data_IF_063383775726
#
_entry.id   IF_063383775726
#
_cell.length_a   1.000
_cell.length_b   1.000
_cell.length_c   1.000
_cell.angle_alpha   90.00
_cell.angle_beta   90.00
_cell.angle_gamma   90.00
#
_symmetry.space_group_name_H-M   'P 1'
#
loop_
_entity.id
_entity.type
_entity.pdbx_description
1 polymer ?
#
# COMPACT_ATOMS: atom_id res chain seq x y z
N UNK A 1 2.72 -10.45 9.14
CA UNK A 1 2.83 -8.85 9.17
C UNK A 1 2.13 -8.46 7.70
N UNK A 2 1.27 -7.66 7.92
CA UNK A 2 0.58 -7.31 6.35
C UNK A 2 0.30 -6.04 6.16
N UNK A 3 1.05 -4.93 6.59
CA UNK A 3 1.04 -4.00 6.44
C UNK A 3 2.22 -3.26 7.29
N UNK A 4 2.96 -2.28 6.80
CA UNK A 4 4.49 -1.68 7.10
C UNK A 4 4.10 -0.51 6.54
N UNK A 5 4.96 0.95 7.23
CA UNK A 5 4.50 1.65 6.93
C UNK A 5 6.28 2.59 6.99
N UNK A 6 6.65 3.27 6.35
CA UNK A 6 7.97 3.98 6.22
C UNK A 6 8.09 5.16 6.03
N UNK A 7 8.32 6.40 6.28
CA UNK A 7 9.13 7.83 6.00
C UNK A 7 9.66 8.05 5.35
N UNK A 8 10.38 9.13 5.56
CA UNK A 8 12.09 9.75 5.18
C UNK A 8 12.00 10.17 3.81
N UNK A 9 11.53 9.59 2.66
CA UNK A 9 10.99 9.72 1.65
C UNK A 9 9.59 10.53 1.81
N UNK A 10 9.44 12.01 0.91
CA UNK A 10 8.70 12.89 1.03
C UNK A 10 8.26 12.78 -0.13
N UNK A 11 6.94 11.60 -0.02
CA UNK A 11 5.90 11.23 -1.46
C UNK A 11 5.49 9.91 -0.72
N UNK A 12 4.29 9.32 -1.75
CA UNK A 12 3.78 8.11 -1.06
C UNK A 12 4.12 7.40 -2.47
N UNK A 13 4.42 6.43 -1.96
CA UNK A 13 4.08 5.01 -2.57
C UNK A 13 3.88 3.67 -2.06
N UNK A 14 3.07 2.87 -2.62
CA UNK A 14 2.66 2.00 -2.13
C UNK A 14 3.35 0.93 -3.29
N UNK A 15 3.88 -0.44 -2.39
CA UNK A 15 3.95 -1.35 -3.30
C UNK A 15 3.11 -3.03 -3.06
N UNK A 16 3.35 -3.11 -4.09
CA UNK A 16 2.26 -4.89 -3.60
C UNK A 16 2.54 -6.13 -2.75
N UNK A 17 2.17 -6.70 -1.93
CA UNK A 17 2.37 -7.49 -1.42
C UNK A 17 3.75 -8.32 -1.70
N UNK A 18 4.70 -8.05 -1.14
CA UNK A 18 6.10 -8.79 -1.49
C UNK A 18 7.01 -9.09 -0.09
N UNK A 19 7.23 -10.41 -0.72
CA UNK A 19 8.16 -11.74 -0.01
C UNK A 19 9.53 -11.10 -0.15
N UNK A 20 10.27 -11.90 0.67
CA UNK A 20 11.82 -11.84 1.00
C UNK A 20 12.30 -12.88 0.12
N UNK A 21 13.22 -12.63 -0.73
CA UNK A 21 13.72 -13.09 -2.26
C UNK A 21 15.54 -13.82 -1.41
N UNK A 22 15.33 -15.23 -1.50
CA UNK A 22 16.83 -15.60 -1.04
C UNK A 22 17.41 -15.71 -1.83
N UNK A 23 17.52 -15.71 -2.84
CA UNK A 23 18.00 -15.51 -4.44
C UNK A 23 19.09 -14.27 -4.51
N UNK A 24 18.00 -12.85 -4.33
CA UNK A 24 18.95 -11.58 -4.38
C UNK A 24 17.75 -10.70 -3.66
N UNK A 25 18.53 -10.08 -2.55
CA UNK A 25 17.97 -9.45 -1.44
C UNK A 25 17.46 -7.82 -2.09
N UNK A 26 17.60 -7.70 -2.91
CA UNK A 26 17.22 -6.26 -4.18
C UNK A 26 16.07 -6.63 -4.97
N UNK A 27 15.43 -8.07 -4.60
CA UNK A 27 14.29 -8.53 -5.76
C UNK A 27 13.50 -8.81 -5.05
N UNK A 28 12.32 -7.95 -4.37
CA UNK A 28 11.29 -8.72 -3.85
C UNK A 28 10.67 -9.37 -4.45
N UNK A 29 10.21 -10.67 -4.53
CA UNK A 29 9.32 -11.58 -4.99
C UNK A 29 7.76 -11.15 -4.96
N UNK A 30 6.96 -10.45 -5.29
CA UNK A 30 5.57 -10.53 -5.86
C UNK A 30 4.89 -11.87 -6.14
N UNK A 31 3.87 -12.40 -5.36
CA UNK A 31 2.92 -13.17 -6.15
C UNK A 31 2.36 -13.11 -7.30
N UNK A 32 2.03 -13.88 -8.22
CA UNK A 32 1.19 -13.94 -9.33
C UNK A 32 -0.40 -13.34 -8.97
N UNK A 33 -0.69 -13.84 -8.12
CA UNK A 33 -1.86 -13.66 -7.89
C UNK A 33 -2.25 -12.17 -6.99
N UNK A 34 -1.39 -11.68 -6.52
CA UNK A 34 -1.09 -10.07 -5.78
C UNK A 34 -0.44 -9.47 -6.80
N UNK A 35 0.09 -9.60 -8.01
CA UNK A 35 0.09 -8.85 -9.11
C UNK A 35 -0.52 -8.66 -10.30
N UNK A 36 -1.81 -8.24 -9.81
CA UNK A 36 -3.03 -7.79 -10.94
C UNK A 36 -3.16 -6.50 -11.30
N UNK A 37 -2.79 -6.11 -12.55
CA UNK A 37 -3.11 -5.03 -13.24
C UNK A 37 -4.27 -4.09 -12.89
N UNK A 38 -4.53 -3.02 -12.58
CA UNK A 38 -5.59 -2.62 -12.00
C UNK A 38 -6.80 -3.36 -10.60
N UNK A 39 -6.04 -3.94 -10.07
CA UNK A 39 -6.76 -4.41 -8.94
C UNK A 39 -6.16 -3.63 -7.78
N UNK A 40 -6.57 -3.24 -6.89
CA UNK A 40 -6.07 -2.98 -5.38
C UNK A 40 -7.24 -3.75 -4.22
N UNK A 41 -7.10 -4.97 -4.58
CA UNK A 41 -8.20 -6.05 -3.30
C UNK A 41 -7.07 -6.96 -3.20
N UNK A 42 -6.40 -7.59 -2.40
CA UNK A 42 -5.76 -8.55 -1.79
C UNK A 42 -6.52 -9.42 -0.80
N UNK A 43 -6.68 -10.93 -1.41
CA UNK A 43 -7.45 -11.34 -0.94
C UNK A 43 -6.25 -12.66 -0.06
N UNK A 44 -6.00 -12.52 1.10
CA UNK A 44 -5.22 -13.40 1.73
C UNK A 44 -3.70 -13.53 1.21
N UNK A 45 -2.98 -12.33 1.39
CA UNK A 45 -1.67 -12.14 0.15
C UNK A 45 -0.91 -13.16 0.95
N UNK A 46 0.42 -13.13 -0.03
CA UNK A 46 1.39 -14.05 0.49
C UNK A 46 2.52 -13.25 1.01
N UNK A 47 2.36 -11.40 0.84
CA UNK A 47 3.54 -10.76 1.23
C UNK A 47 3.04 -9.83 1.93
N UNK A 48 3.69 -8.97 2.72
CA UNK A 48 3.45 -7.66 3.21
C UNK A 48 3.57 -6.63 2.13
N UNK A 49 2.11 -5.54 2.19
CA UNK A 49 2.14 -4.39 1.73
C UNK A 49 3.12 -2.80 2.61
N UNK A 50 4.47 -2.63 2.06
CA UNK A 50 5.13 -1.65 2.37
C UNK A 50 4.12 -0.14 1.62
N UNK A 51 4.61 0.61 2.85
CA UNK A 51 3.82 2.03 2.24
C UNK A 51 4.64 3.23 3.03
N UNK A 52 5.31 3.84 1.77
CA UNK A 52 5.89 5.27 2.14
C UNK A 52 4.92 6.17 2.09
N UNK A 53 5.26 6.75 3.50
CA UNK A 53 4.06 8.27 3.64
C UNK A 53 4.92 9.19 4.21
N UNK A 54 5.75 9.98 3.70
CA UNK A 54 6.38 10.89 3.90
C UNK A 54 5.70 12.26 3.42
N UNK A 55 4.21 12.44 3.55
CA UNK A 55 3.81 13.66 2.59
C UNK A 55 2.79 14.23 4.23
N UNK A 56 3.20 14.32 4.77
CA UNK A 56 2.51 14.99 6.40
C UNK A 56 3.22 16.83 6.38
N UNK A 57 3.86 16.89 5.20
CA UNK A 57 4.32 18.67 5.32
C UNK A 57 5.23 19.19 5.35
N UNK A 58 6.32 18.01 4.62
CA UNK A 58 7.54 18.72 4.22
C UNK A 58 7.53 18.50 2.94
N UNK A 59 8.63 18.98 2.64
CA UNK A 59 8.86 19.61 0.99
C UNK A 59 9.12 18.29 0.32
N UNK A 60 8.16 18.28 -0.08
CA UNK A 60 7.49 17.21 -1.59
C UNK A 60 9.12 16.59 -2.54
N UNK A 61 9.77 15.34 -2.35
CA UNK A 61 9.99 14.40 -3.36
C UNK A 61 9.51 13.88 -4.62
N UNK A 62 10.11 13.92 -5.48
CA UNK A 62 10.08 13.44 -6.92
C UNK A 62 10.13 12.29 -6.93
N UNK A 63 9.21 11.27 -7.17
CA UNK A 63 9.53 9.87 -7.31
C UNK A 63 9.52 9.47 -9.01
N UNK A 64 10.55 9.38 -9.25
CA UNK A 64 10.90 9.46 -10.82
C UNK A 64 10.57 8.19 -11.47
N UNK A 65 10.83 6.95 -10.90
CA UNK A 65 10.79 5.55 -11.68
C UNK A 65 9.89 4.87 -10.00
N UNK A 66 8.84 4.17 -10.65
CA UNK A 66 8.62 2.77 -9.71
C UNK A 66 9.26 1.65 -10.39
N UNK A 67 9.36 0.72 -8.89
CA UNK A 67 10.12 -0.34 -9.17
C UNK A 67 9.61 -1.45 -9.96
N UNK A 68 9.75 -2.47 -9.87
CA UNK A 68 8.88 -3.29 -10.41
C UNK A 68 7.75 -3.59 -9.52
N UNK A 69 8.11 -3.69 -8.66
CA UNK A 69 6.86 -3.99 -7.11
C UNK A 69 6.37 -2.60 -6.46
N UNK A 70 6.57 -1.48 -7.21
CA UNK A 70 5.29 -0.66 -7.05
C UNK A 70 3.65 -0.67 -7.32
N UNK A 71 2.98 -0.78 -6.64
CA UNK A 71 1.63 -1.01 -6.98
C UNK A 71 1.19 0.79 -7.47
N UNK A 72 1.19 1.72 -6.71
CA UNK A 72 1.16 3.03 -6.45
C UNK A 72 1.91 3.99 -6.32
N UNK A 73 2.41 5.50 -6.83
CA UNK A 73 2.77 6.34 -6.55
C UNK A 73 2.36 7.95 -6.94
N UNK A 74 2.62 8.60 -5.49
CA UNK A 74 1.97 9.98 -5.89
C UNK A 74 3.48 10.87 -5.46
N UNK A 75 3.37 11.76 -6.03
CA UNK A 75 4.40 13.02 -5.74
C UNK A 75 3.63 14.25 -5.37
N UNK A 76 4.64 15.52 -5.43
CA UNK A 76 3.66 16.41 -4.81
C UNK A 76 2.38 17.34 -4.25
N UNK A 77 2.07 15.52 -3.29
CA UNK A 77 0.60 15.69 -2.85
C UNK A 77 1.38 15.81 -1.58
N UNK A 78 0.83 16.02 -0.61
CA UNK A 78 0.18 16.09 1.06
C UNK A 78 -0.96 16.03 1.32
N UNK A 79 -0.58 14.74 2.20
CA UNK A 79 -2.32 13.98 2.88
C UNK A 79 -1.87 13.15 4.21
N UNK A 80 -2.74 12.29 3.99
CA UNK A 80 -2.64 11.29 5.27
C UNK A 80 -3.20 9.73 4.65
N UNK A 81 -2.79 9.04 5.02
CA UNK A 81 -2.97 7.82 4.98
C UNK A 81 -4.25 6.95 5.97
N UNK A 82 -5.62 6.71 5.67
CA UNK A 82 -6.32 6.62 6.81
C UNK A 82 -6.36 5.08 6.85
N UNK A 83 -6.34 4.10 7.76
CA UNK A 83 -6.52 2.75 7.57
C UNK A 83 -7.61 2.64 8.81
N UNK A 84 -8.76 1.92 7.76
CA UNK A 84 -9.85 0.98 8.84
C UNK A 84 -9.81 -0.22 8.64
N UNK A 85 -9.97 -1.20 9.68
CA UNK A 85 -10.02 -2.38 10.08
C UNK A 85 -11.52 -2.63 10.42
N UNK A 86 -12.03 -3.51 9.54
CA UNK A 86 -13.50 -4.41 10.08
C UNK A 86 -13.58 -5.74 10.09
N UNK A 87 -14.28 -6.63 11.10
CA UNK A 87 -14.53 -7.77 11.01
C UNK A 87 -15.82 -7.67 11.20
N UNK A 88 -15.97 -9.40 9.84
CA UNK A 88 -17.10 -9.50 9.68
C UNK A 88 -16.93 -11.04 10.35
N UNK A 89 -18.15 -10.82 11.41
CA UNK A 89 -17.96 -12.61 11.98
C UNK A 89 -19.02 -13.78 11.53
N UNK A 90 -19.70 -12.51 10.69
CA UNK A 90 -20.28 -13.51 9.81
C UNK A 90 -19.86 -14.84 8.61
N UNK A 91 -18.92 -14.11 8.22
CA UNK A 91 -17.98 -14.64 7.14
C UNK A 91 -16.68 -14.81 7.55
N UNK A 92 -16.38 -15.01 8.71
CA UNK A 92 -15.72 -14.88 9.41
C UNK A 92 -14.01 -14.21 8.63
N UNK A 93 -14.21 -12.94 8.31
CA UNK A 93 -12.92 -12.03 7.41
C UNK A 93 -12.45 -11.21 8.64
N UNK A 94 -11.75 -10.48 8.17
CA UNK A 94 -11.02 -9.09 8.61
C UNK A 94 -10.81 -8.85 7.49
N UNK A 95 -10.99 -7.01 7.04
CA UNK A 95 -11.31 -6.24 5.96
C UNK A 95 -10.01 -4.84 6.25
N UNK A 96 -9.22 -4.99 5.91
CA UNK A 96 -8.50 -3.59 6.07
C UNK A 96 -8.40 -2.79 4.71
N UNK A 97 -8.42 -1.32 4.98
CA UNK A 97 -8.63 -0.60 4.00
C UNK A 97 -7.92 0.48 4.49
N UNK A 98 -7.25 0.99 3.05
CA UNK A 98 -6.27 1.80 3.08
C UNK A 98 -6.52 2.99 2.26
N UNK A 99 -6.58 3.74 2.97
CA UNK A 99 -6.84 5.51 1.54
C UNK A 99 -6.05 6.18 1.85
N UNK A 100 -5.30 6.68 1.07
CA UNK A 100 -4.37 8.12 0.89
C UNK A 100 -4.97 9.05 0.17
N UNK A 101 -5.18 9.86 1.32
CA UNK A 101 -6.29 11.30 1.36
C UNK A 101 -5.49 12.84 1.29
N UNK A 102 -6.03 13.18 -0.24
CA UNK A 102 -5.05 14.56 -0.72
C UNK A 102 -5.89 15.72 0.41
N UNK A 103 -4.63 16.37 1.33
CA UNK A 103 -4.66 17.60 1.96
C UNK A 103 -5.89 18.69 1.63
N UNK A 104 -5.33 18.69 0.24
CA UNK A 104 -6.38 20.10 -0.39
C UNK A 104 -7.37 19.32 -1.11
N UNK A 105 -8.11 20.26 -2.59
CA UNK A 105 -8.66 19.72 -3.17
C UNK A 105 -10.07 18.89 -2.30
N UNK A 106 -10.92 18.97 -1.22
CA UNK A 106 -11.78 18.45 -0.72
C UNK A 106 -11.64 16.91 -0.20
N UNK A 107 -10.39 16.85 -0.02
CA UNK A 107 -9.63 15.55 0.74
C UNK A 107 -9.98 14.29 -0.55
N UNK A 108 -9.18 14.48 -1.28
CA UNK A 108 -9.85 13.77 -2.39
C UNK A 108 -8.79 12.54 -2.29
N UNK A 109 -9.64 11.07 -2.37
CA UNK A 109 -8.64 10.09 -2.42
C UNK A 109 -7.73 9.62 -3.26
N UNK A 110 -6.66 9.59 -3.57
CA UNK A 110 -5.78 9.52 -4.37
C UNK A 110 -5.10 8.13 -4.92
N UNK A 111 -5.83 7.39 -3.40
CA UNK A 111 -5.14 5.79 -3.84
C UNK A 111 -5.88 5.17 -2.68
N UNK A 112 -6.41 4.02 -3.15
CA UNK A 112 -7.02 3.12 -2.11
C UNK A 112 -7.11 1.67 -2.61
N UNK A 113 -6.89 0.55 -0.94
CA UNK A 113 -6.47 -0.33 -1.82
C UNK A 113 -7.01 -1.18 -0.36
N UNK A 114 -7.26 -2.78 -0.30
CA UNK A 114 -7.99 -3.27 0.75
C UNK A 114 -7.27 -4.98 0.73
N UNK A 115 -6.77 -5.13 2.16
CA UNK A 115 -6.64 -6.71 2.55
C UNK A 115 -7.59 -7.20 2.83
N UNK A 116 -8.39 -8.41 2.97
CA UNK A 116 -8.79 -9.56 3.00
C UNK A 116 -8.23 -10.68 3.44
N UNK A 117 -8.33 -10.62 4.50
CA UNK A 117 -8.00 -11.97 5.49
C UNK A 117 -8.87 -12.89 5.94
N UNK A 118 -9.01 -13.70 5.48
CA UNK A 118 -10.10 -15.19 6.05
C UNK A 118 -9.23 -16.04 7.21
N UNK A 119 -10.16 -16.15 8.23
CA UNK A 119 -10.30 -16.74 9.40
C UNK A 119 -10.38 -18.34 9.22
N UNK A 120 -9.38 -19.46 9.10
CA UNK A 120 -9.35 -20.48 8.90
C UNK A 120 -10.29 -21.45 10.01
#
# INVERSE_FOLDING_TARGET
MDLAFQGHHHAYERMYPITFNDDSKNKPIVSAKDKVKNSNIFQNPDGTIFLTVGTGGAESMTVTKGKPFSAAKEDGKYGIVNISIEKDDGDKKNVLTGTFIDNKKKHKILDEFKIIKENK
#
